data_IF_773097426580
#
_entry.id   IF_773097426580
#
_cell.length_a   1.000
_cell.length_b   1.000
_cell.length_c   1.000
_cell.angle_alpha   90.00
_cell.angle_beta   90.00
_cell.angle_gamma   90.00
#
_symmetry.space_group_name_H-M   'P 1'
#
loop_
_entity.id
_entity.type
_entity.pdbx_description
1 polymer ?
#
# COMPACT_ATOMS: atom_id res chain seq x y z
N UNK A 1 35.46 14.48 7.82
CA UNK A 1 34.73 14.06 7.04
C UNK A 1 33.63 13.03 7.98
N UNK A 2 32.36 13.27 8.00
CA UNK A 2 31.72 12.70 9.23
C UNK A 2 30.55 11.19 8.64
N UNK A 3 31.13 10.07 9.39
CA UNK A 3 30.70 8.77 8.77
C UNK A 3 28.95 9.24 8.21
N UNK A 4 29.17 8.12 7.13
CA UNK A 4 27.38 7.57 6.78
C UNK A 4 26.50 7.86 7.88
N UNK A 5 26.60 6.79 9.05
CA UNK A 5 26.35 6.74 10.25
C UNK A 5 26.04 8.28 10.89
N UNK A 6 26.43 9.66 11.16
CA UNK A 6 26.48 10.52 11.55
C UNK A 6 25.97 11.62 10.73
N UNK A 7 25.86 11.26 9.42
CA UNK A 7 24.69 12.14 8.64
C UNK A 7 23.43 11.49 8.92
N UNK A 8 23.40 10.31 8.71
CA UNK A 8 21.89 9.88 9.07
C UNK A 8 21.36 10.13 10.89
N UNK A 9 22.34 10.08 11.42
CA UNK A 9 21.75 10.62 13.01
C UNK A 9 20.89 11.90 12.76
N UNK A 10 22.17 12.46 12.31
CA UNK A 10 21.49 14.39 11.62
C UNK A 10 20.25 13.98 11.29
N UNK A 11 19.92 13.64 10.05
CA UNK A 11 19.04 13.60 9.15
C UNK A 11 17.75 13.41 10.28
N UNK A 12 17.59 12.15 10.61
CA UNK A 12 16.41 11.96 11.91
C UNK A 12 16.30 12.86 13.01
N UNK A 13 17.68 13.52 13.33
CA UNK A 13 17.10 13.80 14.56
C UNK A 13 16.44 15.93 14.13
N UNK A 14 16.58 16.00 12.90
CA UNK A 14 16.09 17.38 12.34
C UNK A 14 14.71 17.18 11.53
N UNK A 15 14.59 16.19 11.52
CA UNK A 15 12.44 15.59 11.42
C UNK A 15 11.71 15.96 12.58
N UNK A 16 11.08 16.71 12.51
CA UNK A 16 9.76 17.23 13.10
C UNK A 16 8.69 15.99 13.47
N UNK A 17 7.76 16.49 14.07
CA UNK A 17 7.02 15.11 14.80
C UNK A 17 5.83 15.09 14.01
N UNK A 18 5.25 15.96 13.17
CA UNK A 18 4.33 15.79 11.75
C UNK A 18 4.98 15.13 10.77
N UNK A 19 6.90 15.39 10.19
CA UNK A 19 7.03 14.62 8.91
C UNK A 19 7.14 13.39 9.75
N UNK A 20 7.92 12.61 10.58
CA UNK A 20 7.73 11.58 10.97
C UNK A 20 6.47 10.91 11.41
N UNK A 21 5.44 11.34 11.51
CA UNK A 21 4.10 10.92 11.68
C UNK A 21 3.52 10.33 10.42
N UNK A 22 3.91 11.28 8.91
CA UNK A 22 3.82 10.75 7.97
C UNK A 22 4.75 9.89 7.49
N UNK A 23 6.10 10.00 7.62
CA UNK A 23 6.78 8.38 7.02
C UNK A 23 6.65 7.65 8.08
N UNK A 24 5.51 7.41 9.22
CA UNK A 24 5.38 6.18 9.66
C UNK A 24 3.78 5.96 9.41
N UNK A 25 3.03 6.67 8.21
CA UNK A 25 1.11 6.07 8.04
C UNK A 25 1.81 5.64 6.56
N UNK A 26 2.84 6.11 6.09
CA UNK A 26 3.53 5.67 4.49
C UNK A 26 4.12 4.08 4.59
N UNK A 27 5.00 4.35 5.85
CA UNK A 27 5.38 2.40 6.16
C UNK A 27 4.49 2.17 6.33
N UNK A 28 3.39 1.61 7.37
CA UNK A 28 2.58 1.13 7.48
C UNK A 28 1.49 1.15 6.69
N UNK A 29 0.92 1.79 5.27
CA UNK A 29 0.36 1.80 3.92
C UNK A 29 1.48 0.86 3.40
N UNK A 30 2.78 0.94 3.29
CA UNK A 30 3.22 0.01 2.05
C UNK A 30 3.57 -1.49 2.90
N UNK A 31 3.46 -1.75 3.90
CA UNK A 31 3.67 -3.02 5.25
C UNK A 31 1.79 -3.57 4.38
N UNK A 32 0.89 -3.32 5.01
CA UNK A 32 -0.10 -3.44 4.01
C UNK A 32 -0.34 -3.41 2.45
N UNK A 33 0.10 -2.90 2.31
CA UNK A 33 0.33 -3.86 0.47
C UNK A 33 1.32 -4.73 0.15
N UNK A 34 2.02 -4.59 0.92
CA UNK A 34 3.02 -5.91 0.89
C UNK A 34 1.90 -7.71 1.50
N UNK A 35 1.42 -6.79 2.45
CA UNK A 35 0.15 -8.14 3.07
C UNK A 35 -0.21 -8.64 1.99
N UNK A 36 -1.62 -7.72 1.82
CA UNK A 36 -2.14 -8.19 0.77
C UNK A 36 -1.85 -8.56 -0.75
N UNK A 37 -0.58 -8.12 -1.92
CA UNK A 37 0.41 -8.94 -2.26
C UNK A 37 0.76 -10.05 -1.69
N UNK A 38 1.04 -10.60 -0.65
CA UNK A 38 1.42 -11.99 -0.30
C UNK A 38 0.55 -12.73 0.21
N UNK A 39 -0.91 -12.37 0.25
CA UNK A 39 -2.13 -12.74 0.86
C UNK A 39 -2.56 -14.19 -0.57
N UNK A 40 -2.12 -15.22 0.19
CA UNK A 40 -2.69 -16.08 -1.15
C UNK A 40 -4.41 -16.00 -1.81
N UNK A 41 -4.91 -15.80 -1.10
CA UNK A 41 -6.28 -15.53 -1.57
C UNK A 41 -6.62 -15.02 -2.63
N UNK A 42 -5.90 -13.31 -1.84
CA UNK A 42 -5.80 -12.02 -2.53
C UNK A 42 -5.16 -12.30 -4.11
N UNK A 43 -3.93 -12.67 -4.30
CA UNK A 43 -3.09 -13.47 -5.11
C UNK A 43 -4.08 -14.21 -6.43
N UNK A 44 -4.62 -15.53 -5.40
CA UNK A 44 -5.74 -15.98 -6.27
C UNK A 44 -7.08 -15.59 -6.93
N UNK A 45 -7.38 -14.27 -6.05
CA UNK A 45 -8.94 -13.21 -6.69
C UNK A 45 -8.33 -12.78 -7.89
N UNK A 46 -6.84 -11.95 -7.88
CA UNK A 46 -6.62 -11.73 -8.92
C UNK A 46 -6.09 -12.47 -10.37
N UNK A 47 -5.53 -13.73 -9.78
CA UNK A 47 -5.45 -14.79 -10.89
C UNK A 47 -7.21 -14.92 -11.72
N UNK A 48 -8.00 -15.50 -11.09
CA UNK A 48 -9.01 -15.37 -11.19
C UNK A 48 -10.03 -14.63 -11.63
N UNK A 49 -9.68 -12.97 -11.74
CA UNK A 49 -10.31 -12.12 -12.19
C UNK A 49 -9.45 -11.65 -13.72
N UNK A 50 -8.09 -11.83 -13.81
CA UNK A 50 -7.39 -12.09 -14.69
C UNK A 50 -7.71 -13.07 -16.06
N UNK A 51 -8.66 -14.25 -15.49
CA UNK A 51 -8.71 -15.09 -16.13
C UNK A 51 -10.32 -15.13 -16.58
N UNK A 52 -11.03 -13.88 -16.25
CA UNK A 52 -12.12 -13.49 -16.42
C UNK A 52 -13.74 -14.44 -15.82
N UNK A 53 -12.94 -14.93 -14.85
CA UNK A 53 -14.14 -15.93 -13.55
C UNK A 53 -14.52 -14.81 -13.01
N UNK A 54 -15.30 -14.93 -11.94
CA UNK A 54 -16.80 -13.61 -11.50
C UNK A 54 -16.52 -12.53 -11.87
N UNK A 55 -16.59 -12.05 -12.85
CA UNK A 55 -16.20 -10.62 -13.71
C UNK A 55 -18.01 -10.22 -13.80
N UNK A 56 -18.57 -9.14 -13.16
CA UNK A 56 -19.72 -8.76 -13.14
C UNK A 56 -19.97 -7.75 -14.02
N UNK A 57 -20.23 -7.41 -15.12
CA UNK A 57 -20.19 -6.35 -15.86
C UNK A 57 -20.65 -5.29 -15.43
N UNK A 58 -19.98 -4.13 -15.90
CA UNK A 58 -20.01 -2.84 -15.15
C UNK A 58 -21.04 -2.00 -15.31
N UNK A 59 -22.21 -2.43 -16.44
CA UNK A 59 -23.36 -2.26 -16.43
C UNK A 59 -24.26 -2.82 -15.28
N UNK A 60 -24.23 -3.90 -15.07
CA UNK A 60 -24.87 -4.60 -14.03
C UNK A 60 -24.30 -4.26 -12.39
N UNK A 61 -23.23 -4.01 -12.06
CA UNK A 61 -22.43 -3.05 -10.88
C UNK A 61 -23.15 -1.72 -10.55
N UNK A 62 -23.24 -1.18 -11.73
CA UNK A 62 -23.87 0.64 -11.74
C UNK A 62 -24.86 0.55 -11.26
N UNK A 63 -25.57 -0.40 -12.28
CA UNK A 63 -27.36 -0.58 -11.78
C UNK A 63 -27.58 -0.88 -10.32
N UNK A 64 -26.91 -1.78 -9.70
CA UNK A 64 -27.14 -2.20 -8.47
C UNK A 64 -26.58 -1.30 -7.12
N UNK A 65 -25.35 -0.29 -7.60
CA UNK A 65 -24.75 1.00 -6.70
C UNK A 65 -26.08 2.25 -6.69
N UNK A 66 -26.74 2.38 -7.84
CA UNK A 66 -27.75 3.06 -8.26
C UNK A 66 -26.85 4.52 -8.53
N UNK A 67 -25.49 4.14 -9.40
CA UNK A 67 -24.93 5.03 -10.36
C UNK A 67 -25.11 5.03 -11.43
#
# INVERSE_FOLDING_TARGET
>A
MSTVKEKLIKIIQGIDDDTAKKLLEEIDDFLLQLEIENDPETLKAFEEAKEGKNLIPHDEVMKKLGL
#
